data_IF_852578353610
#
_entry.id   IF_852578353610
#
_cell.length_a   1.000
_cell.length_b   1.000
_cell.length_c   1.000
_cell.angle_alpha   90.00
_cell.angle_beta   90.00
_cell.angle_gamma   90.00
#
_symmetry.space_group_name_H-M   'P 1'
#
loop_
_entity.id
_entity.type
_entity.pdbx_description
1 polymer ?
#
# COMPACT_ATOMS: atom_id res chain seq x y z
N UNK A 1 -9.31 2.97 -7.78
CA UNK A 1 -8.25 2.40 -6.89
C UNK A 1 -7.91 3.32 -5.93
N UNK A 2 -7.32 2.60 -4.83
CA UNK A 2 -7.75 3.15 -3.70
C UNK A 2 -6.57 3.60 -2.80
N UNK A 3 -6.19 5.06 -2.22
CA UNK A 3 -5.25 5.37 -1.08
C UNK A 3 -5.95 5.24 0.35
N UNK A 4 -5.28 4.93 1.00
CA UNK A 4 -5.48 4.99 2.58
C UNK A 4 -4.45 5.63 3.41
N UNK A 5 -5.07 6.88 3.66
CA UNK A 5 -4.17 7.93 4.82
C UNK A 5 -4.30 9.05 4.77
N UNK A 6 -4.01 9.66 6.02
CA UNK A 6 -4.49 11.46 6.36
C UNK A 6 -3.09 11.79 5.79
N UNK A 7 -3.30 13.05 5.29
CA UNK A 7 -2.81 14.61 5.05
C UNK A 7 -1.65 14.86 5.65
N UNK A 8 -2.24 14.59 7.53
CA UNK A 8 -1.51 15.01 8.57
C UNK A 8 0.09 14.56 8.76
N UNK A 9 0.31 13.14 7.50
CA UNK A 9 1.58 12.45 7.79
C UNK A 9 1.91 12.71 6.34
N UNK A 10 3.17 13.80 5.92
CA UNK A 10 4.05 13.78 5.06
C UNK A 10 4.33 12.92 4.00
N UNK A 11 4.74 11.83 4.34
CA UNK A 11 4.65 10.07 3.52
C UNK A 11 3.35 10.12 2.90
N UNK A 12 2.54 10.46 3.15
CA UNK A 12 1.25 10.27 2.89
C UNK A 12 0.52 11.21 1.77
N UNK A 13 1.22 12.71 2.02
CA UNK A 13 0.87 14.11 1.22
C UNK A 13 2.28 13.68 -0.13
N UNK A 14 3.20 12.94 0.42
CA UNK A 14 4.24 12.99 -1.34
C UNK A 14 4.06 11.64 -1.75
N UNK A 15 3.45 11.10 -1.20
CA UNK A 15 2.45 9.50 -1.78
C UNK A 15 1.37 9.93 -2.75
N UNK A 16 0.41 10.70 -2.25
CA UNK A 16 -0.70 11.23 -3.31
C UNK A 16 -0.39 12.64 -3.60
N UNK A 17 0.15 13.19 -4.18
CA UNK A 17 0.80 14.26 -5.06
C UNK A 17 1.92 13.77 -5.84
N UNK A 18 2.52 12.68 -5.78
CA UNK A 18 3.24 11.81 -6.92
C UNK A 18 2.39 10.90 -7.48
N UNK A 19 1.53 10.65 -6.88
CA UNK A 19 0.22 9.80 -7.86
C UNK A 19 -0.44 10.79 -8.66
N UNK A 20 -0.56 11.75 -8.00
CA UNK A 20 -1.54 13.02 -8.99
C UNK A 20 -0.53 13.36 -9.98
N UNK A 21 0.62 14.05 -9.77
CA UNK A 21 1.48 14.96 -10.68
C UNK A 21 2.21 13.63 -11.68
N UNK A 22 1.99 12.55 -11.69
CA UNK A 22 3.33 11.45 -12.03
C UNK A 22 2.82 10.32 -12.36
N UNK A 23 1.97 9.64 -11.78
CA UNK A 23 1.53 8.01 -12.26
C UNK A 23 0.14 8.41 -13.01
N UNK A 24 -1.14 9.39 -13.02
CA UNK A 24 -1.95 9.59 -13.42
C UNK A 24 -2.21 10.27 -14.47
N UNK A 25 -0.63 10.98 -15.12
CA UNK A 25 -0.98 11.15 -16.20
C UNK A 25 -0.33 10.04 -17.25
N UNK A 26 0.86 9.20 -16.67
CA UNK A 26 1.06 7.93 -17.15
C UNK A 26 -0.24 6.86 -17.46
N UNK A 27 -1.22 6.63 -16.64
CA UNK A 27 -2.53 6.40 -16.91
C UNK A 27 -3.17 6.82 -18.14
N UNK A 28 -3.26 8.41 -18.02
CA UNK A 28 -4.48 8.85 -19.02
C UNK A 28 -3.89 8.70 -20.71
N UNK A 29 -2.29 8.69 -20.60
CA UNK A 29 -1.84 8.16 -22.16
C UNK A 29 -1.40 6.96 -22.32
N UNK A 30 -2.09 6.24 -21.29
CA UNK A 30 -2.24 4.96 -22.00
C UNK A 30 -3.59 4.89 -21.99
N UNK A 31 -4.76 5.88 -22.02
CA UNK A 31 -6.71 5.40 -22.07
C UNK A 31 -6.90 4.92 -21.06
N UNK A 32 -6.34 4.55 -19.66
CA UNK A 32 -7.02 3.97 -19.27
C UNK A 32 -7.64 5.18 -18.25
N UNK A 33 -8.81 4.49 -17.72
CA UNK A 33 -9.52 5.21 -16.91
C UNK A 33 -10.18 5.02 -15.53
N UNK A 34 -10.29 5.33 -14.68
CA UNK A 34 -9.69 5.04 -13.26
C UNK A 34 -10.80 6.02 -12.06
N UNK A 35 -10.67 5.90 -10.84
CA UNK A 35 -11.52 7.02 -10.08
C UNK A 35 -10.33 6.21 -9.30
N UNK A 36 -9.99 7.86 -8.73
CA UNK A 36 -8.86 7.58 -7.52
C UNK A 36 -9.00 8.30 -5.79
N UNK A 37 -10.01 7.41 -5.10
CA UNK A 37 -10.53 7.09 -3.66
C UNK A 37 -9.14 7.61 -2.50
N UNK A 38 -9.43 8.49 -2.34
CA UNK A 38 -8.82 9.08 -1.30
C UNK A 38 -9.64 8.75 0.62
N UNK A 39 -9.00 7.57 1.11
CA UNK A 39 -9.58 7.51 2.05
C UNK A 39 -8.66 8.30 3.05
N UNK A 40 -9.27 8.88 4.29
CA UNK A 40 -8.74 9.52 5.26
C UNK A 40 -9.02 10.86 5.63
N UNK A 41 -7.98 11.84 6.30
CA UNK A 41 -8.54 13.36 6.49
C UNK A 41 -7.61 14.26 6.10
N UNK A 42 -8.27 14.60 5.31
CA UNK A 42 -7.84 15.55 4.27
C UNK A 42 -8.68 17.01 4.41
N UNK A 43 -7.35 18.59 4.52
CA UNK A 43 -7.83 19.36 4.25
C UNK A 43 -8.45 19.63 2.96
N UNK A 44 -9.73 20.46 3.08
CA UNK A 44 -10.40 20.73 1.51
C UNK A 44 -9.57 21.25 0.41
N UNK A 45 -8.68 22.64 0.83
CA UNK A 45 -7.85 23.38 0.45
C UNK A 45 -6.75 22.55 -0.51
N UNK A 46 -6.38 22.04 -0.09
CA UNK A 46 -5.23 20.55 -0.37
C UNK A 46 -5.81 20.08 -1.31
N UNK A 47 -7.20 19.59 -1.27
CA UNK A 47 -7.83 18.20 -1.56
C UNK A 47 -7.97 18.73 -2.98
N UNK A 48 -8.42 20.53 -3.43
CA UNK A 48 -9.03 21.03 -4.49
C UNK A 48 -7.87 21.07 -5.38
N UNK A 49 -6.43 21.50 -4.62
CA UNK A 49 -5.27 21.78 -5.78
C UNK A 49 -4.88 20.38 -6.07
N UNK A 50 -5.22 19.17 -5.70
CA UNK A 50 -4.87 17.74 -6.35
C UNK A 50 -5.96 17.58 -7.64
N UNK A 51 -7.44 17.96 -6.90
CA UNK A 51 -8.14 17.32 -8.04
C UNK A 51 -8.29 18.48 -9.15
N UNK A 52 -7.52 19.67 -9.40
CA UNK A 52 -7.31 20.61 -10.93
C UNK A 52 -5.99 19.89 -11.25
N UNK A 53 -5.11 18.92 -11.07
CA UNK A 53 -4.03 17.74 -11.96
C UNK A 53 -4.81 16.48 -11.99
N UNK A 54 -5.48 16.08 -11.09
CA UNK A 54 -6.00 14.77 -10.93
C UNK A 54 -7.61 14.85 -10.88
N UNK A 55 -8.49 15.28 -11.81
CA UNK A 55 -9.65 15.21 -11.81
C UNK A 55 -10.74 13.88 -11.18
N UNK A 56 -9.53 12.85 -11.82
CA UNK A 56 -10.32 11.34 -11.11
C UNK A 56 -10.20 11.08 -9.77
N UNK A 57 -9.63 11.80 -8.80
CA UNK A 57 -9.20 11.88 -7.21
C UNK A 57 -10.38 12.29 -6.33
N UNK A 58 -11.01 11.45 -5.84
CA UNK A 58 -12.02 11.02 -5.31
C UNK A 58 -11.66 11.14 -3.70
N UNK A 59 -11.75 12.24 -2.73
CA UNK A 59 -11.56 12.68 -1.25
C UNK A 59 -13.04 11.47 -0.85
N UNK A 60 -13.10 10.28 0.02
CA UNK A 60 -14.12 9.67 0.57
C UNK A 60 -14.03 10.21 2.37
N UNK A 61 -13.23 10.74 2.75
CA UNK A 61 -13.09 11.00 3.83
C UNK A 61 -12.32 9.63 5.29
N UNK A 62 -13.14 10.11 6.42
CA UNK A 62 -12.75 9.21 7.20
C UNK A 62 -13.89 8.09 7.00
N UNK A 63 -13.86 6.57 7.11
CA UNK A 63 -14.53 5.64 6.94
C UNK A 63 -14.54 4.75 8.56
N UNK A 64 -15.26 4.00 8.75
CA UNK A 64 -14.98 3.29 10.11
C UNK A 64 -14.85 1.45 9.71
N UNK A 65 -15.23 1.31 8.71
CA UNK A 65 -15.04 -0.10 7.89
C UNK A 65 -14.18 0.25 6.45
N UNK A 66 -12.69 0.05 6.66
CA UNK A 66 -12.16 -0.20 5.51
C UNK A 66 -12.64 -0.98 4.28
N UNK A 67 -13.05 -2.43 4.76
CA UNK A 67 -12.79 -3.43 3.69
C UNK A 67 -13.96 -3.17 3.08
N UNK A 68 -15.12 -2.50 3.03
CA UNK A 68 -15.89 -1.91 2.15
C UNK A 68 -15.25 -0.86 1.03
N UNK A 69 -14.40 -0.34 1.09
CA UNK A 69 -13.79 0.04 0.19
C UNK A 69 -12.60 0.00 -0.39
N UNK A 70 -11.84 -1.54 -0.02
CA UNK A 70 -11.06 -2.34 -0.28
C UNK A 70 -11.32 -3.59 -1.14
N UNK A 71 -11.87 -3.86 -1.00
CA UNK A 71 -12.90 -5.34 -1.28
C UNK A 71 -13.07 -4.77 -3.25
N UNK A 72 -12.44 -5.66 -3.57
CA UNK A 72 -12.34 -5.25 -5.34
C UNK A 72 -11.66 -4.13 -6.17
N UNK A 73 -11.25 -3.21 -5.00
CA UNK A 73 -10.34 -2.67 -5.28
C UNK A 73 -8.75 -2.57 -5.33
N UNK A 74 -7.69 -1.95 -6.71
CA UNK A 74 -6.36 -1.89 -6.83
C UNK A 74 -6.60 -0.71 -5.52
N UNK A 75 -5.46 -1.63 -4.34
CA UNK A 75 -4.77 -0.20 -3.20
C UNK A 75 -3.53 0.12 -3.78
N UNK A 76 -3.56 1.44 -3.79
CA UNK A 76 -2.02 2.09 -4.07
C UNK A 76 -1.12 2.26 -2.94
N UNK A 77 0.15 1.84 -2.86
CA UNK A 77 0.70 2.08 -1.65
C UNK A 77 2.34 2.97 -1.98
N UNK A 78 2.76 4.11 -3.11
CA UNK A 78 3.02 4.99 -3.52
C UNK A 78 4.16 5.77 -2.70
N UNK A 79 4.85 5.34 -1.30
CA UNK A 79 5.08 5.67 -1.08
C UNK A 79 6.46 5.56 -0.96
N UNK A 80 7.51 6.58 -0.55
CA UNK A 80 8.52 7.02 -1.41
C UNK A 80 9.55 7.57 -0.36
N UNK A 81 8.88 7.87 0.90
CA UNK A 81 9.56 8.73 1.75
C UNK A 81 9.49 7.96 2.95
N UNK A 82 9.91 8.20 4.29
CA UNK A 82 9.60 7.41 5.97
C UNK A 82 9.94 6.50 5.93
N UNK A 83 9.89 5.92 7.32
CA UNK A 83 10.43 4.78 7.77
C UNK A 83 9.24 4.08 8.31
N UNK A 84 9.30 2.51 9.15
CA UNK A 84 8.43 1.53 9.79
C UNK A 84 7.31 1.16 8.78
N UNK A 85 6.96 0.24 9.29
CA UNK A 85 5.75 -0.76 8.55
C UNK A 85 4.28 0.19 8.35
N UNK A 86 3.91 -0.17 6.95
CA UNK A 86 3.29 0.09 5.97
C UNK A 86 1.74 -0.18 6.55
N UNK A 87 0.94 0.13 7.26
CA UNK A 87 -0.25 -0.17 7.84
C UNK A 87 -0.66 -0.38 6.41
N UNK A 88 -1.10 0.24 5.88
CA UNK A 88 -2.07 0.21 4.56
C UNK A 88 -1.78 -0.91 3.88
N UNK A 89 -0.80 -1.41 3.86
CA UNK A 89 -0.31 -2.64 3.23
C UNK A 89 -1.19 -3.73 3.91
N UNK A 90 -1.05 -4.01 5.26
CA UNK A 90 -1.89 -4.81 6.32
C UNK A 90 -3.43 -4.90 5.53
N UNK A 91 -4.10 -3.46 5.94
CA UNK A 91 -5.22 -3.07 5.36
C UNK A 91 -5.78 -3.74 4.31
N UNK A 92 -4.69 -3.52 2.96
CA UNK A 92 -5.31 -4.76 1.82
C UNK A 92 -5.07 -5.98 1.94
N UNK A 93 -4.33 -6.48 2.23
CA UNK A 93 -4.39 -7.94 2.96
C UNK A 93 -5.34 -8.59 3.27
N UNK A 94 -5.33 -8.36 4.53
CA UNK A 94 -6.62 -8.77 5.51
C UNK A 94 -8.07 -7.92 4.54
N UNK A 95 -8.04 -7.35 3.89
CA UNK A 95 -8.80 -6.90 2.88
C UNK A 95 -8.79 -7.67 1.66
N UNK A 96 -8.42 -9.07 1.77
CA UNK A 96 -7.90 -9.85 0.29
C UNK A 96 -8.02 -9.01 -1.09
N UNK A 97 -7.43 -7.26 -1.05
CA UNK A 97 -7.01 -6.67 -2.19
C UNK A 97 -5.89 -6.80 -2.47
N UNK A 98 -5.63 -6.52 -3.79
CA UNK A 98 -4.43 -6.83 -4.48
C UNK A 98 -3.94 -5.41 -4.17
N UNK A 99 -2.36 -4.75 -4.58
CA UNK A 99 -2.19 -3.90 -4.29
C UNK A 99 -0.91 -3.47 -5.05
N UNK A 100 -0.47 -2.18 -5.89
CA UNK A 100 0.95 -1.97 -6.35
C UNK A 100 1.81 -0.78 -5.22
N UNK A 101 2.74 -1.30 -5.27
CA UNK A 101 3.69 -0.35 -3.77
C UNK A 101 5.11 0.26 -4.69
N UNK A 102 5.83 0.84 -3.65
CA UNK A 102 7.13 1.21 -4.41
C UNK A 102 8.13 0.28 -3.55
N UNK A 103 9.66 0.04 -3.63
CA UNK A 103 10.21 -0.39 -2.94
C UNK A 103 10.62 -0.01 -1.29
N UNK A 104 10.53 1.45 -1.54
CA UNK A 104 10.15 2.12 -0.16
C UNK A 104 8.82 1.29 0.70
N UNK A 105 7.62 1.53 0.12
CA UNK A 105 6.46 1.22 0.44
C UNK A 105 6.52 -0.32 1.28
N UNK A 106 7.27 -1.14 0.86
CA UNK A 106 6.93 -2.78 1.50
C UNK A 106 8.46 -2.54 2.30
N UNK A 107 9.58 -1.48 2.31
CA UNK A 107 10.18 -1.66 3.06
C UNK A 107 9.56 -2.17 5.41
N UNK A 108 10.62 -3.14 5.55
CA UNK A 108 10.21 -3.66 6.59
C UNK A 108 8.73 -4.65 6.71
N UNK A 109 8.51 -4.96 5.62
CA UNK A 109 7.44 -6.12 5.45
C UNK A 109 8.09 -7.38 4.39
N UNK A 110 8.35 -8.48 4.22
CA UNK A 110 9.39 -9.00 3.52
C UNK A 110 7.75 -10.11 2.17
N UNK A 111 7.59 -8.62 1.77
CA UNK A 111 7.05 -9.53 0.25
C UNK A 111 7.65 -8.79 -0.85
N UNK A 112 7.63 -9.79 -2.15
CA UNK A 112 7.77 -9.85 -2.78
C UNK A 112 7.52 -9.36 -4.10
N UNK A 113 8.05 -8.96 -5.32
CA UNK A 113 7.32 -8.24 -6.68
C UNK A 113 6.62 -9.76 -7.48
N UNK A 114 5.85 -9.74 -7.59
CA UNK A 114 5.05 -10.91 -8.23
C UNK A 114 4.67 -11.67 -7.68
N UNK A 115 5.15 -12.21 -6.50
CA UNK A 115 5.08 -12.89 -5.73
C UNK A 115 3.91 -12.52 -4.56
N UNK A 116 3.70 -11.79 -3.92
CA UNK A 116 2.38 -11.33 -3.07
C UNK A 116 2.09 -9.68 -3.90
N UNK A 117 3.11 -9.05 -4.34
CA UNK A 117 2.49 -7.48 -4.67
C UNK A 117 2.81 -7.36 -5.98
N UNK A 118 2.80 -6.13 -6.32
CA UNK A 118 3.31 -5.72 -7.44
C UNK A 118 4.38 -4.16 -7.09
N UNK A 119 5.47 -4.11 -7.37
CA UNK A 119 6.38 -3.49 -7.00
C UNK A 119 7.12 -2.21 -8.30
N UNK A 120 7.08 -0.80 -8.22
CA UNK A 120 7.52 0.01 -8.69
C UNK A 120 7.40 1.27 -8.24
N UNK A 121 8.97 1.40 -8.86
CA UNK A 121 9.49 3.05 -8.38
C UNK A 121 9.73 3.88 -9.05
N UNK A 122 9.28 4.07 -10.56
CA UNK A 122 9.43 4.81 -11.26
C UNK A 122 7.45 4.73 -11.91
N UNK A 123 7.09 6.72 -12.43
CA UNK A 123 5.56 6.77 -12.68
C UNK A 123 4.94 5.48 -13.36
N UNK A 124 6.15 5.83 -14.65
CA UNK A 124 5.82 4.52 -15.58
C UNK A 124 5.58 3.21 -15.70
N UNK A 125 6.15 3.05 -14.66
CA UNK A 125 6.12 1.23 -13.87
C UNK A 125 5.10 1.18 -13.29
N UNK A 126 5.00 1.75 -12.66
CA UNK A 126 3.91 2.03 -11.44
C UNK A 126 2.26 2.49 -12.02
N UNK A 127 2.26 3.36 -13.13
CA UNK A 127 0.95 3.10 -13.77
C UNK A 127 0.83 1.69 -14.04
N UNK A 128 1.74 0.97 -15.79
CA UNK A 128 1.85 -0.43 -16.06
C UNK A 128 1.48 -1.35 -14.85
N UNK A 129 2.01 -1.27 -13.60
CA UNK A 129 1.42 -2.50 -12.76
C UNK A 129 0.12 -2.21 -12.25
N UNK A 130 -0.73 -0.68 -12.24
CA UNK A 130 -1.88 -0.54 -12.16
C UNK A 130 -2.88 -1.19 -13.27
N UNK A 131 -2.07 -0.87 -14.82
CA UNK A 131 -2.80 -1.49 -15.62
C UNK A 131 -2.89 -3.31 -15.82
N UNK A 132 -1.80 -3.47 -15.47
CA UNK A 132 -1.68 -5.20 -15.62
C UNK A 132 -2.46 -6.18 -14.20
N UNK A 133 -2.90 -5.17 -13.08
CA UNK A 133 -3.24 -5.64 -12.41
C UNK A 133 -4.84 -5.22 -12.31
N UNK A 134 -5.46 -4.54 -13.16
CA UNK A 134 -6.42 -4.10 -13.45
C UNK A 134 -7.02 -5.12 -14.93
N UNK A 135 -6.22 -5.47 -16.05
CA UNK A 135 -6.17 -6.21 -17.18
C UNK A 135 -6.00 -8.08 -16.48
N UNK A 136 -6.27 -8.10 -15.65
CA UNK A 136 -5.80 -9.44 -14.80
C UNK A 136 -6.72 -10.29 -13.73
N UNK A 137 -7.61 -9.96 -13.41
CA UNK A 137 -8.13 -10.28 -12.55
C UNK A 137 -8.04 -11.83 -11.63
N UNK A 138 -7.31 -12.59 -12.27
CA UNK A 138 -6.70 -14.11 -11.45
C UNK A 138 -5.09 -13.43 -11.10
N UNK A 139 -4.51 -12.50 -11.93
CA UNK A 139 -3.07 -12.31 -11.44
C UNK A 139 -3.68 -11.51 -9.87
N UNK A 140 -4.62 -10.74 -9.20
CA UNK A 140 -5.38 -10.03 -8.28
C UNK A 140 -5.28 -10.89 -7.00
N UNK A 141 -5.99 -11.68 -7.85
CA UNK A 141 -6.51 -12.99 -6.41
C UNK A 141 -5.36 -13.64 -6.23
N UNK A 142 -4.48 -14.38 -7.18
CA UNK A 142 -3.12 -14.66 -6.69
C UNK A 142 -2.60 -14.13 -5.72
N UNK A 143 -1.99 -12.80 -6.03
CA UNK A 143 -1.08 -12.17 -5.49
C UNK A 143 -2.20 -11.73 -3.75
N UNK A 144 -2.88 -10.98 -3.81
CA UNK A 144 -3.87 -11.29 -2.30
C UNK A 144 -3.81 -12.22 -1.46
N UNK A 145 -4.21 -14.05 -2.05
CA UNK A 145 -3.66 -14.75 -1.60
C UNK A 145 -2.52 -15.05 -1.26
N UNK A 146 -1.43 -14.77 -2.04
CA UNK A 146 -0.13 -15.40 -1.67
C UNK A 146 0.44 -14.42 -0.51
N UNK A 147 -0.02 -13.21 -0.63
CA UNK A 147 0.21 -12.29 0.17
C UNK A 147 -0.59 -12.27 2.25
N UNK A 148 -1.52 -12.94 2.05
CA UNK A 148 -2.29 -12.95 3.05
C UNK A 148 -1.68 -13.82 3.71
N UNK A 149 -0.86 -15.38 2.96
CA UNK A 149 -0.27 -16.30 3.27
C UNK A 149 0.82 -15.88 3.96
N UNK A 150 1.64 -15.06 3.30
CA UNK A 150 3.03 -14.65 3.39
C UNK A 150 3.11 -14.02 4.82
N UNK A 151 2.20 -13.14 5.00
CA UNK A 151 1.90 -12.04 6.14
C UNK A 151 1.11 -13.06 7.61
N UNK A 152 0.42 -14.31 7.57
CA UNK A 152 0.33 -15.15 8.13
C UNK A 152 1.41 -15.93 9.00
N UNK A 153 2.60 -16.19 7.99
CA UNK A 153 3.78 -16.83 8.21
C UNK A 153 4.62 -15.98 8.85
N UNK A 154 4.62 -14.85 8.41
CA UNK A 154 5.56 -13.77 8.88
C UNK A 154 5.21 -12.84 10.32
N UNK A 155 4.28 -13.40 10.59
CA UNK A 155 3.41 -12.74 11.97
C UNK A 155 2.41 -13.18 12.67
N UNK A 156 3.25 -14.76 12.69
CA UNK A 156 2.76 -15.66 13.69
C UNK A 156 2.43 -15.51 14.87
N UNK A 157 1.63 -15.12 15.70
CA UNK A 157 2.18 -14.78 16.93
C UNK A 157 2.54 -15.50 18.14
N UNK A 158 2.76 -16.76 17.97
CA UNK A 158 3.37 -18.10 18.59
C UNK A 158 4.84 -18.13 18.50
N UNK A 159 5.85 -17.69 16.74
CA UNK A 159 6.97 -17.97 16.42
C UNK A 159 7.26 -17.03 16.60
N UNK A 160 6.38 -14.85 16.86
CA UNK A 160 6.78 -14.07 17.45
C UNK A 160 7.49 -14.26 18.69
N UNK A 161 6.36 -14.78 19.60
CA UNK A 161 6.76 -14.79 20.86
C UNK A 161 8.17 -16.20 21.37
N UNK A 162 7.90 -17.07 20.56
CA UNK A 162 9.08 -17.70 20.52
C UNK A 162 10.82 -17.13 20.18
N UNK A 163 10.58 -16.34 19.03
CA UNK A 163 11.70 -15.68 18.92
C UNK A 163 12.18 -14.31 19.72
N UNK A 164 11.24 -13.53 20.22
CA UNK A 164 11.70 -12.76 21.55
C UNK A 164 11.77 -13.94 22.82
N UNK A 165 11.58 -14.57 23.47
CA UNK A 165 12.11 -15.22 24.15
C UNK A 165 13.51 -15.91 23.93
N UNK A 166 13.90 -16.18 23.04
CA UNK A 166 14.99 -16.62 22.49
C UNK A 166 15.80 -15.30 22.48
N UNK A 167 16.03 -14.24 22.61
CA UNK A 167 16.83 -12.97 22.04
C UNK A 167 16.71 -12.54 24.06
N UNK A 168 15.65 -12.47 24.40
CA UNK A 168 15.87 -12.55 26.25
C UNK A 168 16.45 -13.63 26.82
N UNK A 169 16.91 -14.80 26.07
CA UNK A 169 17.47 -15.79 27.02
C UNK A 169 18.73 -15.33 26.28
N UNK A 170 19.53 -15.45 25.25
CA UNK A 170 20.64 -15.13 24.99
C UNK A 170 21.29 -13.63 25.90
N UNK A 171 20.11 -12.69 25.94
CA UNK A 171 20.96 -10.87 26.46
C UNK A 171 21.00 -12.07 27.84
N UNK A 172 20.96 -12.59 28.69
CA UNK A 172 20.60 -13.04 29.88
C UNK A 172 21.85 -14.34 29.82
N UNK A 173 22.03 -14.59 28.99
CA UNK A 173 23.10 -15.61 29.31
C UNK A 173 24.54 -15.07 29.15
N UNK A 174 24.54 -13.83 28.71
CA UNK A 174 25.78 -13.10 27.75
C UNK A 174 26.03 -12.19 29.21
N UNK A 175 24.93 -12.13 30.18
CA UNK A 175 25.15 -11.01 31.27
C UNK A 175 25.12 -11.59 32.72
N UNK A 176 25.77 -12.81 32.51
CA UNK A 176 25.90 -13.74 33.44
C UNK A 176 27.29 -14.33 33.61
N UNK A 177 28.16 -13.94 32.40
CA UNK A 177 29.56 -13.84 32.81
C UNK A 177 30.30 -12.48 32.47
#
# INVERSE_FOLDING_TARGET
LTFVGSENHYPNQDAVDWFCHEVAPCLRVQGFKFVFQVIGTWKSRYVKSLQAVCPEMELVGYVEDLREYLNGSIVLVPIRIGSGMRMKILDAVSSMASFVTTTKGVEGIDLRHNEECLIADSATDFAAAVIRLEADKKLQVRLATQALKRLRELYNPQEMLERRLAVYDEILQNNTN
#
